data_IF_484515093310
#
_entry.id   IF_484515093310
#
_cell.length_a   1.000
_cell.length_b   1.000
_cell.length_c   1.000
_cell.angle_alpha   90.00
_cell.angle_beta   90.00
_cell.angle_gamma   90.00
#
_symmetry.space_group_name_H-M   'P 1'
#
loop_
_entity.id
_entity.type
_entity.pdbx_description
1 polymer ?
#
# COMPACT_ATOMS: atom_id res chain seq x y z
N UNK A 1 -3.69 -21.59 -90.90
CA UNK A 1 -5.12 -20.69 -90.39
C UNK A 1 -4.78 -20.09 -89.22
N UNK A 2 -4.56 -18.53 -88.79
CA UNK A 2 -4.99 -18.25 -88.06
C UNK A 2 -4.93 -18.13 -86.54
N UNK A 3 -3.69 -17.58 -85.90
CA UNK A 3 -4.09 -16.61 -84.95
C UNK A 3 -4.93 -16.55 -83.74
N UNK A 4 -4.79 -16.92 -81.96
CA UNK A 4 -4.73 -15.47 -81.55
C UNK A 4 -4.11 -16.46 -80.28
N UNK A 5 -2.95 -15.20 -80.00
CA UNK A 5 -2.61 -14.33 -78.75
C UNK A 5 -3.29 -14.45 -77.33
N UNK A 6 -3.36 -14.56 -76.19
CA UNK A 6 -2.15 -13.71 -75.44
C UNK A 6 -2.00 -14.61 -73.95
N UNK A 7 0.09 -14.41 -74.12
CA UNK A 7 0.50 -13.76 -73.11
C UNK A 7 -0.05 -14.04 -71.86
N UNK A 8 1.26 -14.38 -70.89
CA UNK A 8 1.47 -14.45 -69.57
C UNK A 8 0.68 -14.00 -68.15
N UNK A 9 1.08 -15.19 -67.57
CA UNK A 9 1.83 -14.93 -66.02
C UNK A 9 1.73 -16.08 -65.07
N UNK A 10 3.13 -16.81 -64.80
CA UNK A 10 3.87 -16.60 -64.43
C UNK A 10 3.80 -16.59 -63.13
N UNK A 11 3.18 -18.18 -62.30
CA UNK A 11 4.30 -18.96 -61.95
C UNK A 11 4.53 -17.95 -60.31
N UNK A 12 4.06 -18.94 -59.34
CA UNK A 12 4.46 -19.59 -58.11
C UNK A 12 4.08 -19.77 -57.22
N UNK A 13 4.51 -20.99 -56.83
CA UNK A 13 3.95 -21.64 -55.53
C UNK A 13 4.64 -21.42 -54.48
N UNK A 14 4.19 -21.00 -53.51
CA UNK A 14 4.81 -20.45 -51.82
C UNK A 14 3.67 -20.74 -51.14
N UNK A 15 3.20 -21.43 -50.52
CA UNK A 15 1.98 -21.46 -49.63
C UNK A 15 2.02 -22.59 -48.95
N UNK A 16 3.23 -23.10 -47.89
CA UNK A 16 2.47 -24.13 -47.39
C UNK A 16 3.79 -24.68 -46.35
N UNK A 17 3.88 -23.38 -45.95
CA UNK A 17 5.03 -23.18 -44.18
C UNK A 17 5.08 -22.07 -43.71
N UNK A 18 4.08 -21.85 -42.92
CA UNK A 18 3.86 -20.20 -42.13
C UNK A 18 2.30 -21.11 -41.51
N UNK A 19 2.67 -22.11 -40.52
CA UNK A 19 1.71 -22.37 -39.51
C UNK A 19 2.51 -23.16 -38.34
N UNK A 20 3.57 -22.80 -38.05
CA UNK A 20 4.11 -23.63 -36.58
C UNK A 20 5.33 -22.68 -36.21
N UNK A 21 5.37 -20.93 -36.15
CA UNK A 21 5.49 -20.15 -34.92
C UNK A 21 4.54 -19.26 -34.27
N UNK A 22 3.57 -20.46 -33.69
CA UNK A 22 2.99 -19.63 -32.56
C UNK A 22 2.95 -20.50 -31.75
N UNK A 23 3.87 -20.85 -31.23
CA UNK A 23 4.22 -21.65 -30.03
C UNK A 23 4.72 -20.16 -29.29
N UNK A 24 4.02 -19.29 -28.32
CA UNK A 24 3.73 -18.94 -27.50
C UNK A 24 5.18 -18.19 -26.62
N UNK A 25 5.75 -17.61 -27.09
CA UNK A 25 6.89 -16.91 -26.32
C UNK A 25 6.52 -15.82 -25.69
N UNK A 26 5.70 -16.06 -24.76
CA UNK A 26 4.69 -14.99 -24.23
C UNK A 26 4.55 -15.09 -22.74
N UNK A 27 4.82 -15.95 -21.87
CA UNK A 27 5.60 -15.51 -20.47
C UNK A 27 6.71 -14.42 -19.78
N UNK A 28 6.65 -13.34 -20.67
CA UNK A 28 7.23 -12.46 -19.57
C UNK A 28 6.66 -11.94 -19.08
N UNK A 29 6.02 -12.58 -17.69
CA UNK A 29 5.60 -11.94 -16.69
C UNK A 29 6.36 -10.63 -16.83
N UNK A 30 5.29 -9.71 -16.98
CA UNK A 30 6.01 -8.09 -16.57
C UNK A 30 5.83 -7.86 -15.08
N UNK A 31 6.68 -7.98 -14.64
CA UNK A 31 6.96 -7.07 -13.27
C UNK A 31 6.55 -5.90 -13.40
N UNK A 32 4.82 -5.94 -12.89
CA UNK A 32 4.81 -4.82 -12.33
C UNK A 32 5.31 -4.37 -11.35
N UNK A 33 6.06 -3.32 -11.59
CA UNK A 33 6.85 -2.55 -11.04
C UNK A 33 4.98 -2.01 -10.21
N UNK A 34 4.53 -1.48 -9.35
CA UNK A 34 3.74 -1.39 -8.62
C UNK A 34 4.17 -0.05 -8.58
N UNK A 35 4.08 1.12 -9.58
CA UNK A 35 4.32 2.66 -9.53
C UNK A 35 3.38 2.99 -8.42
N UNK A 36 4.55 3.78 -7.15
CA UNK A 36 3.75 3.88 -5.97
C UNK A 36 2.50 4.52 -6.25
N UNK A 37 0.98 4.74 -6.24
CA UNK A 37 0.14 5.26 -6.82
C UNK A 37 0.39 6.73 -6.04
N UNK A 38 -0.24 7.42 -6.73
CA UNK A 38 -0.08 8.94 -6.41
C UNK A 38 -0.96 9.60 -5.18
N UNK A 39 -2.01 8.51 -4.80
CA UNK A 39 -2.48 8.24 -3.52
C UNK A 39 -2.13 7.78 -2.06
N UNK A 40 -0.88 7.34 -2.37
CA UNK A 40 -0.24 6.87 -0.96
C UNK A 40 0.90 8.04 -0.58
N UNK A 41 1.07 9.13 -1.47
CA UNK A 41 1.74 10.41 -1.06
C UNK A 41 0.80 10.95 -0.20
N UNK A 42 -0.60 10.90 -0.84
CA UNK A 42 -2.08 11.75 -0.70
C UNK A 42 -1.99 11.26 1.43
N UNK A 43 -1.37 10.38 1.67
CA UNK A 43 -1.76 10.16 3.24
C UNK A 43 -0.60 10.80 3.89
N UNK A 44 1.04 11.55 3.52
CA UNK A 44 1.65 12.52 4.08
C UNK A 44 1.11 13.98 4.12
N UNK A 45 0.41 14.63 4.90
CA UNK A 45 -0.16 15.74 5.19
C UNK A 45 0.98 16.61 4.69
N UNK A 46 0.53 17.80 4.06
CA UNK A 46 1.02 18.75 3.47
C UNK A 46 1.99 19.53 4.55
N UNK A 47 1.74 19.64 5.73
CA UNK A 47 2.68 20.28 7.31
C UNK A 47 3.48 19.43 7.11
N UNK A 48 3.23 18.32 7.30
CA UNK A 48 4.33 17.62 7.73
C UNK A 48 5.17 17.35 6.51
N UNK A 49 5.00 16.81 5.19
CA UNK A 49 6.06 17.20 4.21
C UNK A 49 6.71 18.62 3.94
N UNK A 50 6.14 19.76 4.56
CA UNK A 50 7.42 20.99 4.31
C UNK A 50 7.91 20.88 5.75
N UNK A 51 7.53 20.31 6.98
CA UNK A 51 8.19 19.94 8.11
C UNK A 51 9.65 19.04 7.37
N UNK A 52 9.41 17.91 7.13
CA UNK A 52 10.47 16.73 6.71
C UNK A 52 11.18 17.64 5.67
N UNK A 53 10.86 18.57 4.97
CA UNK A 53 12.10 19.08 3.62
C UNK A 53 12.89 19.83 4.10
N UNK A 54 12.45 20.27 4.96
CA UNK A 54 13.08 21.52 5.93
C UNK A 54 13.79 21.57 7.25
N UNK A 55 13.52 20.53 7.67
CA UNK A 55 14.28 19.83 8.76
C UNK A 55 16.00 19.70 8.80
N UNK A 56 16.50 19.94 9.26
CA UNK A 56 18.17 19.70 8.59
C UNK A 56 18.29 18.11 9.09
N UNK A 57 17.63 17.59 9.70
CA UNK A 57 17.74 16.16 10.08
C UNK A 57 16.12 15.62 10.55
N UNK A 58 15.95 14.40 11.40
CA UNK A 58 15.17 13.76 11.59
C UNK A 58 14.08 14.34 12.65
N UNK A 59 12.52 14.19 12.42
CA UNK A 59 11.49 14.83 13.44
C UNK A 59 10.72 13.74 13.77
N UNK A 60 9.98 13.89 14.94
CA UNK A 60 8.81 13.00 14.95
C UNK A 60 7.30 13.38 14.65
N UNK A 61 6.55 12.42 13.94
CA UNK A 61 5.52 12.30 13.21
C UNK A 61 4.84 11.26 13.52
N UNK A 62 3.37 11.19 13.76
CA UNK A 62 2.51 10.33 13.67
C UNK A 62 1.77 9.57 12.49
N UNK A 63 2.20 8.39 12.56
CA UNK A 63 2.03 7.46 12.10
C UNK A 63 0.19 6.77 11.95
N UNK A 64 -0.54 7.47 11.70
CA UNK A 64 -2.21 6.84 11.83
C UNK A 64 -2.61 6.00 10.93
N UNK A 65 -2.66 4.70 12.00
CA UNK A 65 -3.04 2.94 10.94
C UNK A 65 -4.63 3.68 10.27
N UNK A 66 -4.76 2.65 9.01
CA UNK A 66 -6.14 2.50 8.60
C UNK A 66 -7.56 2.56 9.53
N UNK A 67 -6.90 1.55 10.12
CA UNK A 67 -7.71 0.68 10.98
C UNK A 67 -8.19 1.08 12.21
N UNK A 68 -9.14 1.66 12.67
CA UNK A 68 -9.68 2.37 13.72
C UNK A 68 -10.40 1.62 14.52
N UNK A 69 -10.52 1.29 15.60
CA UNK A 69 -11.74 0.71 16.71
C UNK A 69 -12.92 2.06 16.97
N UNK A 70 -14.04 1.50 16.69
CA UNK A 70 -15.08 2.58 17.07
C UNK A 70 -15.58 2.56 18.53
N UNK A 71 -14.75 3.37 19.41
CA UNK A 71 -15.16 2.98 20.76
C UNK A 71 -16.50 3.11 21.45
N UNK A 72 -17.33 3.79 20.75
CA UNK A 72 -19.53 4.04 21.12
C UNK A 72 -19.16 2.20 20.68
N UNK A 73 -19.38 1.65 19.43
CA UNK A 73 -19.75 0.57 19.60
C UNK A 73 -19.31 -0.54 20.91
N UNK A 74 -17.88 -0.49 21.00
CA UNK A 74 -17.68 -1.08 22.13
C UNK A 74 -18.56 -0.45 23.87
N UNK A 75 -18.72 0.46 23.71
CA UNK A 75 -19.60 1.25 24.69
C UNK A 75 -21.13 0.55 24.62
N UNK A 76 -21.73 0.86 23.64
CA UNK A 76 -22.67 0.50 23.43
C UNK A 76 -23.20 -0.79 23.92
N UNK A 77 -22.51 -1.77 23.58
CA UNK A 77 -22.87 -3.73 24.59
C UNK A 77 -22.94 -3.70 25.81
N UNK A 78 -22.47 -2.55 26.45
CA UNK A 78 -22.06 -2.63 28.06
C UNK A 78 -23.51 -1.94 28.73
N UNK A 79 -24.05 -1.78 30.03
CA UNK A 79 -24.66 -1.76 30.63
C UNK A 79 -24.52 -0.38 31.31
N UNK A 80 -25.37 0.61 31.98
CA UNK A 80 -25.22 1.54 32.35
C UNK A 80 -24.73 1.73 33.93
N UNK A 81 -24.47 0.70 34.78
CA UNK A 81 -24.57 0.71 36.17
C UNK A 81 -22.78 0.82 36.77
N UNK A 82 -21.91 0.55 35.93
CA UNK A 82 -20.34 0.52 36.32
C UNK A 82 -19.42 1.27 35.54
N UNK A 83 -19.44 2.58 35.40
CA UNK A 83 -18.43 3.38 34.81
C UNK A 83 -17.25 3.14 34.57
N UNK A 84 -16.33 2.39 36.28
CA UNK A 84 -15.21 2.11 35.86
C UNK A 84 -14.94 0.98 35.16
N UNK A 85 -15.63 -0.08 35.59
CA UNK A 85 -15.64 -1.52 34.67
C UNK A 85 -15.49 -0.65 32.88
N UNK A 86 -16.54 -0.33 32.86
CA UNK A 86 -16.78 0.09 31.16
C UNK A 86 -15.33 0.75 30.72
N UNK A 87 -14.89 1.88 31.29
CA UNK A 87 -13.75 2.85 30.90
C UNK A 87 -12.50 1.35 30.83
N UNK A 88 -12.37 0.47 31.63
CA UNK A 88 -11.17 -0.56 32.08
C UNK A 88 -11.55 -1.42 30.59
N UNK A 89 -12.51 -1.82 30.34
CA UNK A 89 -13.27 -2.99 29.34
C UNK A 89 -13.23 -1.91 28.04
N UNK A 90 -13.12 -0.69 27.61
CA UNK A 90 -12.93 0.28 26.67
C UNK A 90 -11.22 0.56 26.73
N UNK A 91 -10.47 0.82 27.56
CA UNK A 91 -8.74 0.80 27.15
C UNK A 91 -8.50 -0.87 26.87
N UNK A 92 -8.72 -1.82 27.61
CA UNK A 92 -8.39 -3.26 27.16
C UNK A 92 -8.81 -3.71 25.73
N UNK A 93 -10.18 -3.16 25.42
CA UNK A 93 -10.45 -3.25 23.69
C UNK A 93 -9.56 -2.66 22.64
N UNK A 94 -9.59 -1.33 23.21
CA UNK A 94 -8.66 -0.69 21.96
C UNK A 94 -7.40 -1.00 22.02
N UNK A 95 -6.13 -1.39 23.25
CA UNK A 95 -5.21 -1.74 23.34
C UNK A 95 -5.24 -2.91 22.62
N UNK A 96 -5.95 -3.83 22.72
CA UNK A 96 -5.70 -5.59 22.18
C UNK A 96 -6.01 -5.10 20.70
N UNK A 97 -7.23 -4.55 20.01
CA UNK A 97 -7.31 -3.93 18.37
C UNK A 97 -5.59 -3.57 18.12
N UNK A 98 -5.61 -2.21 18.71
CA UNK A 98 -4.20 -1.18 18.46
C UNK A 98 -3.02 -2.29 18.66
N UNK A 99 -2.84 -3.55 19.10
CA UNK A 99 -1.65 -4.09 19.13
C UNK A 99 -1.60 -4.97 17.84
N UNK A 100 -3.00 -5.67 18.12
CA UNK A 100 -2.64 -6.43 16.97
C UNK A 100 -2.82 -5.78 15.59
N UNK A 101 -3.35 -5.03 14.87
CA UNK A 101 -3.57 -4.13 14.08
C UNK A 101 -1.64 -3.49 13.14
N UNK A 102 -1.67 -3.08 15.12
CA UNK A 102 -0.39 -2.64 14.81
C UNK A 102 1.03 -3.39 14.56
N UNK A 103 0.71 -4.47 14.71
CA UNK A 103 1.84 -5.59 14.78
C UNK A 103 2.55 -6.15 13.37
N UNK A 104 2.57 -6.00 12.17
CA UNK A 104 3.00 -5.85 11.46
C UNK A 104 3.73 -4.84 10.65
N UNK A 105 3.22 -3.52 11.17
CA UNK A 105 3.97 -2.38 11.17
C UNK A 105 5.27 -2.10 11.47
N UNK A 106 4.92 -2.69 13.21
CA UNK A 106 5.85 -2.16 14.44
C UNK A 106 7.61 -3.44 13.78
N UNK A 107 6.54 -4.55 13.40
CA UNK A 107 7.59 -5.71 13.16
C UNK A 107 8.96 -5.01 11.95
N UNK A 108 7.69 -4.19 10.98
CA UNK A 108 8.73 -3.92 9.66
C UNK A 108 10.01 -2.42 10.46
N UNK A 109 8.92 -2.20 10.95
CA UNK A 109 10.02 -0.53 11.99
C UNK A 109 11.56 -1.39 12.78
N UNK A 110 11.33 -2.16 13.67
CA UNK A 110 11.78 -2.97 14.42
C UNK A 110 12.96 -3.66 13.00
N UNK A 111 12.57 -4.06 11.87
CA UNK A 111 13.93 -4.73 11.09
C UNK A 111 14.17 -3.27 10.26
N UNK A 112 13.74 -2.19 10.09
CA UNK A 112 14.21 -1.12 10.04
C UNK A 112 15.55 -0.36 10.56
N UNK A 113 15.25 -1.08 12.18
CA UNK A 113 16.05 -0.57 12.65
C UNK A 113 15.45 0.86 13.65
N UNK A 114 14.17 1.49 13.13
CA UNK A 114 13.26 3.03 13.38
C UNK A 114 12.85 2.74 14.56
N UNK A 115 12.89 3.88 15.68
CA UNK A 115 12.27 3.42 16.65
C UNK A 115 11.04 4.57 16.76
N UNK A 116 10.11 3.70 17.30
CA UNK A 116 8.74 4.37 17.79
C UNK A 116 8.21 3.66 18.90
N UNK A 117 6.84 4.85 19.45
CA UNK A 117 6.37 4.84 20.18
C UNK A 117 4.97 4.25 20.14
N UNK A 118 4.22 3.57 20.46
CA UNK A 118 3.06 2.94 20.72
C UNK A 118 1.75 3.38 21.57
N UNK A 119 0.63 3.53 20.28
CA UNK A 119 -0.36 4.73 21.29
C UNK A 119 -1.69 3.61 20.59
N UNK A 120 -2.05 3.46 21.38
CA UNK A 120 -3.62 2.80 21.69
C UNK A 120 -4.77 2.72 21.63
N UNK A 121 -5.15 4.55 22.67
CA UNK A 121 -6.93 4.97 22.49
C UNK A 121 -6.41 5.22 20.98
N UNK A 122 -6.07 6.14 20.21
CA UNK A 122 -6.13 6.22 18.71
C UNK A 122 -4.73 5.16 18.16
N UNK A 123 -5.78 4.42 17.12
CA UNK A 123 -4.91 3.58 16.71
C UNK A 123 -3.18 4.39 16.10
N UNK A 124 -2.38 4.20 16.49
CA UNK A 124 -1.24 5.29 15.74
C UNK A 124 0.19 4.91 16.47
N UNK A 125 0.92 5.34 15.39
CA UNK A 125 2.29 5.08 15.94
C UNK A 125 3.07 5.98 15.77
N UNK A 126 4.12 6.63 17.11
CA UNK A 126 4.97 7.94 16.97
C UNK A 126 5.94 7.15 16.40
N UNK A 127 6.74 7.89 15.25
CA UNK A 127 7.80 7.34 14.77
C UNK A 127 8.96 8.60 14.24
N UNK A 128 10.31 8.19 14.70
CA UNK A 128 10.95 9.84 14.60
C UNK A 128 12.04 9.21 13.42
N UNK A 129 12.08 10.42 12.07
CA UNK A 129 12.75 9.87 10.69
C UNK A 129 12.52 10.92 9.60
N UNK A 130 12.93 11.00 8.54
CA UNK A 130 12.99 12.02 7.53
C UNK A 130 11.68 11.31 6.25
N UNK A 131 12.24 12.43 5.13
CA UNK A 131 11.04 12.16 4.77
C UNK A 131 10.92 10.82 3.53
N UNK A 132 12.33 10.06 3.29
CA UNK A 132 12.74 9.15 2.67
C UNK A 132 12.09 7.97 3.38
N UNK A 133 11.54 7.92 4.70
CA UNK A 133 10.75 7.03 5.82
C UNK A 133 9.39 7.23 5.40
N UNK A 134 9.11 8.56 5.79
CA UNK A 134 7.30 8.96 5.61
C UNK A 134 7.18 8.39 4.54
N UNK A 135 7.85 8.38 3.26
CA UNK A 135 7.40 7.78 2.15
C UNK A 135 7.32 6.74 2.04
N UNK A 136 8.14 6.10 2.83
CA UNK A 136 7.95 4.06 2.53
C UNK A 136 6.88 3.89 3.61
N UNK A 137 6.63 4.62 4.68
CA UNK A 137 5.40 4.31 5.26
C UNK A 137 4.13 4.82 4.80
N UNK A 138 4.31 5.86 3.99
CA UNK A 138 3.12 5.89 2.92
C UNK A 138 2.43 5.05 2.25
N UNK A 139 3.57 4.02 1.58
CA UNK A 139 3.12 3.13 0.74
C UNK A 139 2.78 2.03 1.51
N UNK A 140 2.83 1.64 2.78
CA UNK A 140 1.97 0.52 3.32
C UNK A 140 0.40 0.80 3.29
N UNK A 141 0.06 -0.57 3.42
CA UNK A 141 -1.67 -0.50 3.35
C UNK A 141 -2.53 -0.31 4.65
N UNK A 142 -1.77 -0.97 5.74
CA UNK A 142 -1.72 -0.35 7.35
C UNK A 142 -2.10 0.79 7.47
N UNK A 143 -0.97 1.50 6.67
CA UNK A 143 -0.79 3.40 6.96
C UNK A 143 -2.32 3.92 6.34
N UNK A 144 -2.93 4.91 7.25
CA UNK A 144 -3.83 5.65 6.97
C UNK A 144 -3.61 7.07 6.38
N UNK A 145 -2.97 7.73 7.48
CA UNK A 145 -2.10 9.12 7.50
C UNK A 145 -1.09 9.19 8.06
N UNK A 146 0.06 10.18 7.76
CA UNK A 146 0.93 10.80 8.41
C UNK A 146 0.87 11.76 8.87
N UNK A 147 0.55 12.58 10.44
CA UNK A 147 0.77 13.96 10.81
C UNK A 147 1.62 14.73 11.01
#
# INVERSE_FOLDING_TARGET
MNTKRAIAAVSWFWGALLFAILLVTSFTALAQTVEPAASDQNKIASALADALRTSPGDISFLVILSEQMNPQQVVAAMGAEDIVAKRAALYAALTEHARRTQAPLRAWLDAQGVSYTAHYLVNMLEVRGDLALARRLAQRPEVGRLV
#
